data_IF_999374525666
#
_entry.id   IF_999374525666
#
_cell.length_a   1.000
_cell.length_b   1.000
_cell.length_c   1.000
_cell.angle_alpha   90.00
_cell.angle_beta   90.00
_cell.angle_gamma   90.00
#
_symmetry.space_group_name_H-M   'P 1'
#
loop_
_entity.id
_entity.type
_entity.pdbx_description
1 polymer ?
#
# COMPACT_ATOMS: atom_id res chain seq x y z
N UNK A 1 -49.84 0.40 -9.87
CA UNK A 1 -49.82 -0.08 -8.29
C UNK A 1 -49.42 -0.97 -8.38
N UNK A 2 -48.85 -1.48 -7.07
CA UNK A 2 -47.56 -2.33 -6.67
C UNK A 2 -48.29 -2.37 -4.75
N UNK A 3 -48.06 -3.80 -4.79
CA UNK A 3 -48.73 -4.57 -3.58
C UNK A 3 -47.33 -4.63 -2.50
N UNK A 4 -47.55 -4.27 -1.23
CA UNK A 4 -46.33 -3.64 0.16
C UNK A 4 -46.53 -4.66 0.92
N UNK A 5 -46.05 -4.63 2.29
CA UNK A 5 -45.96 -4.49 3.44
C UNK A 5 -45.93 -3.35 4.24
N UNK A 6 -46.87 -2.59 4.80
CA UNK A 6 -46.36 -1.71 5.44
C UNK A 6 -46.31 -1.70 6.90
N UNK A 7 -45.62 -1.02 7.65
CA UNK A 7 -44.98 -0.91 9.13
C UNK A 7 -45.32 0.13 9.47
N UNK A 8 -45.78 0.77 10.30
CA UNK A 8 -46.60 1.93 11.12
C UNK A 8 -45.63 2.44 12.13
N UNK A 9 -44.15 2.02 12.36
CA UNK A 9 -43.14 1.94 13.54
C UNK A 9 -43.52 1.66 14.90
N UNK A 10 -45.35 1.75 15.60
CA UNK A 10 -45.95 1.52 16.89
C UNK A 10 -45.80 -0.07 16.94
N UNK A 11 -45.92 -0.63 16.07
CA UNK A 11 -46.00 -1.93 16.37
C UNK A 11 -45.30 -3.42 14.87
N UNK A 12 -44.51 -4.27 15.36
CA UNK A 12 -43.94 -4.95 14.28
C UNK A 12 -45.16 -5.23 13.40
N UNK A 13 -46.30 -5.48 13.83
CA UNK A 13 -47.29 -5.64 12.51
C UNK A 13 -47.21 -5.31 11.68
N UNK A 14 -47.05 -6.50 10.23
CA UNK A 14 -47.16 -6.01 9.13
C UNK A 14 -48.72 -5.80 8.28
N UNK A 15 -49.08 -4.88 8.12
CA UNK A 15 -50.32 -4.52 7.19
C UNK A 15 -50.13 -4.65 5.47
N UNK A 16 -50.89 -5.59 5.36
CA UNK A 16 -50.86 -5.49 3.56
C UNK A 16 -51.61 -4.79 2.86
N UNK A 17 -50.83 -4.06 1.87
CA UNK A 17 -51.28 -2.53 1.18
C UNK A 17 -51.11 -2.53 -0.01
N UNK A 18 -51.86 -1.54 -0.53
CA UNK A 18 -51.12 -1.33 -2.05
C UNK A 18 -50.58 0.07 -2.16
N UNK A 19 -49.53 0.47 -2.73
CA UNK A 19 -49.10 1.64 -2.94
C UNK A 19 -49.52 1.86 -4.53
N UNK A 20 -50.16 3.12 -4.50
CA UNK A 20 -50.42 3.70 -5.97
C UNK A 20 -49.67 4.67 -6.08
N UNK A 21 -49.61 5.15 -7.04
CA UNK A 21 -48.85 6.68 -7.47
C UNK A 21 -49.22 7.43 -8.13
N UNK A 22 -49.62 8.64 -8.11
CA UNK A 22 -50.72 9.62 -8.72
C UNK A 22 -50.40 10.92 -8.56
N UNK A 23 -50.31 11.96 -9.41
CA UNK A 23 -49.99 13.54 -9.23
C UNK A 23 -48.66 13.46 -8.63
N UNK A 24 -48.03 12.91 -8.66
CA UNK A 24 -46.24 13.09 -7.59
C UNK A 24 -46.46 12.58 -5.88
N UNK A 25 -48.06 12.32 -6.07
CA UNK A 25 -47.91 11.87 -4.73
C UNK A 25 -48.10 9.77 -4.66
N UNK A 26 -47.67 8.77 -3.48
CA UNK A 26 -47.81 7.98 -3.00
C UNK A 26 -49.18 7.33 -2.28
N UNK A 27 -49.97 7.13 -2.60
CA UNK A 27 -51.33 6.44 -1.29
C UNK A 27 -50.76 5.39 -1.33
N UNK A 28 -50.90 5.27 -0.18
CA UNK A 28 -51.20 3.81 0.82
C UNK A 28 -52.92 3.42 1.19
N UNK A 29 -53.11 2.30 0.40
CA UNK A 29 -54.57 1.74 0.70
C UNK A 29 -54.65 0.16 1.06
N UNK A 30 -55.44 -0.06 2.01
CA UNK A 30 -55.83 -1.03 2.45
C UNK A 30 -56.42 -2.03 1.47
N UNK A 31 -56.81 -3.54 2.35
CA UNK A 31 -57.33 -4.68 1.61
C UNK A 31 -58.61 -4.26 0.80
N UNK A 32 -59.54 -3.01 1.85
CA UNK A 32 -60.88 -3.04 1.48
C UNK A 32 -60.84 -1.80 0.35
N UNK A 33 -59.61 -0.82 0.08
CA UNK A 33 -59.42 0.47 -0.42
C UNK A 33 -59.83 1.77 0.15
N UNK A 34 -59.56 1.67 1.39
CA UNK A 34 -59.55 2.85 2.22
C UNK A 34 -57.75 3.05 2.46
N UNK A 35 -58.07 4.62 2.14
CA UNK A 35 -56.85 5.39 2.32
C UNK A 35 -55.98 5.45 3.65
N UNK A 36 -54.85 4.85 3.82
CA UNK A 36 -53.96 4.61 5.19
C UNK A 36 -53.18 6.10 5.10
N UNK A 37 -52.75 6.57 3.65
CA UNK A 37 -51.41 7.03 4.14
C UNK A 37 -51.45 7.80 2.96
N UNK A 38 -51.42 9.26 2.75
CA UNK A 38 -50.63 9.78 1.26
C UNK A 38 -49.44 10.75 1.76
N UNK A 39 -48.10 10.61 0.80
CA UNK A 39 -47.07 11.30 1.12
C UNK A 39 -46.57 11.48 -0.13
N UNK A 40 -45.82 12.95 -0.46
CA UNK A 40 -45.43 13.23 -1.93
C UNK A 40 -44.16 12.51 -1.88
N UNK A 41 -44.12 12.16 -2.89
CA UNK A 41 -42.84 11.57 -3.76
C UNK A 41 -41.56 11.94 -3.46
N UNK A 42 -41.33 13.48 -3.16
CA UNK A 42 -40.14 13.85 -3.14
C UNK A 42 -39.78 13.81 -1.29
N UNK A 43 -40.72 13.29 -0.50
CA UNK A 43 -40.29 13.36 1.10
C UNK A 43 -39.96 11.45 1.50
N UNK A 44 -40.47 10.57 0.00
CA UNK A 44 -39.91 9.08 0.20
C UNK A 44 -38.43 8.98 0.07
N UNK A 45 -38.00 7.84 0.63
CA UNK A 45 -36.44 7.53 0.56
C UNK A 45 -36.92 5.95 -0.03
N UNK A 46 -36.54 5.57 -1.39
CA UNK A 46 -36.67 4.43 -1.58
C UNK A 46 -34.86 4.01 -1.38
N UNK A 47 -34.60 2.46 -0.91
CA UNK A 47 -33.85 1.90 -1.22
C UNK A 47 -32.96 1.42 -2.27
N UNK A 48 -31.47 0.92 -1.83
CA UNK A 48 -30.94 1.02 -3.26
C UNK A 48 -31.47 -0.18 -3.76
N UNK A 49 -31.08 -0.66 -4.82
CA UNK A 49 -31.33 -2.33 -5.28
C UNK A 49 -30.37 -3.36 -4.66
N UNK A 50 -30.72 -4.25 -4.35
CA UNK A 50 -30.23 -5.67 -3.78
C UNK A 50 -30.88 -6.55 -4.22
N UNK A 51 -30.29 -7.23 -4.98
CA UNK A 51 -30.56 -8.83 -5.83
C UNK A 51 -31.63 -9.69 -5.41
N UNK A 52 -31.51 -9.86 -3.98
CA UNK A 52 -32.38 -10.47 -2.91
C UNK A 52 -33.02 -9.85 -1.96
N UNK A 53 -33.12 -8.73 -1.84
CA UNK A 53 -33.47 -7.84 -0.80
C UNK A 53 -35.03 -7.46 -1.16
N UNK A 54 -36.40 -7.01 -0.54
CA UNK A 54 -37.21 -6.78 -0.99
C UNK A 54 -36.89 -5.28 -1.20
N UNK A 55 -37.48 -4.38 -2.03
CA UNK A 55 -37.14 -2.80 -1.94
C UNK A 55 -38.10 -2.27 -0.63
N UNK A 56 -37.36 -1.11 -0.10
CA UNK A 56 -38.12 -0.41 0.99
C UNK A 56 -38.67 0.70 0.70
N UNK A 57 -39.80 1.48 1.09
CA UNK A 57 -39.87 2.87 0.58
C UNK A 57 -40.14 3.73 2.58
N UNK A 58 -39.33 4.30 2.12
CA UNK A 58 -39.27 5.02 4.05
C UNK A 58 -39.95 6.81 3.79
N UNK A 59 -40.96 6.47 4.64
CA UNK A 59 -41.51 7.59 5.15
C UNK A 59 -40.91 8.80 5.84
N UNK A 60 -41.14 10.48 6.03
CA UNK A 60 -40.12 11.28 7.31
C UNK A 60 -40.48 11.06 8.20
N UNK A 61 -41.39 9.86 8.96
CA UNK A 61 -41.62 9.93 9.84
C UNK A 61 -41.30 8.07 11.05
N UNK A 62 -40.41 8.13 9.26
CA UNK A 62 -39.96 6.65 9.95
C UNK A 62 -40.70 4.94 9.43
N UNK A 63 -41.94 5.24 8.97
CA UNK A 63 -42.82 4.21 8.83
C UNK A 63 -41.76 3.81 7.19
N UNK A 64 -42.05 2.70 6.93
CA UNK A 64 -41.87 2.23 5.48
C UNK A 64 -42.74 0.81 4.92
N UNK A 65 -42.40 0.76 3.92
CA UNK A 65 -43.12 -0.06 3.03
C UNK A 65 -42.14 -1.15 2.42
N UNK A 66 -42.57 -2.48 2.30
CA UNK A 66 -41.68 -3.93 1.97
C UNK A 66 -42.48 -3.88 0.79
N UNK A 67 -42.05 -3.79 -0.18
CA UNK A 67 -42.15 -4.31 -1.67
C UNK A 67 -41.22 -5.33 -2.15
N UNK A 68 -42.17 -6.43 -2.18
CA UNK A 68 -41.45 -7.66 -2.71
C UNK A 68 -41.46 -7.91 -4.25
N UNK A 69 -42.36 -7.58 -5.24
CA UNK A 69 -42.23 -7.49 -6.48
C UNK A 69 -41.42 -6.34 -6.85
N UNK A 70 -40.74 -6.77 -7.18
CA UNK A 70 -39.22 -5.76 -7.65
C UNK A 70 -39.48 -5.24 -9.09
N UNK A 71 -40.28 -6.47 -10.14
CA UNK A 71 -40.43 -5.80 -11.24
C UNK A 71 -41.42 -4.45 -11.47
N UNK A 72 -42.71 -4.97 -11.02
CA UNK A 72 -43.46 -4.05 -10.84
C UNK A 72 -43.40 -2.96 -10.31
N UNK A 73 -42.20 -2.86 -9.28
CA UNK A 73 -42.11 -1.47 -8.60
C UNK A 73 -41.10 -0.73 -9.35
N UNK A 74 -40.23 -1.37 -10.30
CA UNK A 74 -39.23 -1.00 -10.80
C UNK A 74 -40.11 0.09 -12.26
N UNK A 75 -40.72 -0.37 -12.59
CA UNK A 75 -41.24 -0.05 -13.67
C UNK A 75 -42.34 1.42 -13.05
N UNK A 76 -42.96 1.38 -12.21
CA UNK A 76 -43.09 2.25 -11.32
C UNK A 76 -42.91 3.13 -11.17
N UNK A 77 -40.97 2.91 -10.41
CA UNK A 77 -40.10 3.99 -10.64
C UNK A 77 -39.65 4.28 -11.76
N UNK A 78 -39.79 3.63 -12.93
CA UNK A 78 -39.03 4.55 -14.06
C UNK A 78 -40.20 5.12 -14.65
N UNK A 79 -42.19 5.27 -14.41
CA UNK A 79 -42.81 6.12 -14.68
C UNK A 79 -42.77 7.33 -13.72
N UNK A 80 -42.26 7.53 -12.99
CA UNK A 80 -42.06 8.69 -11.85
C UNK A 80 -40.72 9.36 -11.99
N UNK A 81 -39.90 8.96 -13.57
CA UNK A 81 -38.93 9.52 -13.32
C UNK A 81 -37.95 9.46 -12.35
N UNK A 82 -37.92 8.44 -11.78
CA UNK A 82 -36.43 8.27 -10.46
C UNK A 82 -35.36 7.26 -11.18
N UNK A 83 -33.94 8.27 -10.73
CA UNK A 83 -32.92 7.76 -11.53
C UNK A 83 -32.56 7.28 -10.45
N UNK A 84 -31.95 6.09 -10.42
CA UNK A 84 -30.58 5.29 -9.21
C UNK A 84 -29.76 5.85 -9.52
N UNK A 85 -28.50 6.14 -8.34
CA UNK A 85 -27.16 7.18 -8.25
C UNK A 85 -26.79 6.38 -9.13
N UNK A 86 -25.63 6.91 -9.52
CA UNK A 86 -24.20 6.18 -10.37
C UNK A 86 -23.30 5.52 -9.36
N UNK A 87 -23.37 5.90 -7.78
CA UNK A 87 -22.92 4.81 -7.46
C UNK A 87 -23.47 3.33 -7.66
N UNK A 88 -24.47 3.07 -7.02
CA UNK A 88 -25.65 2.06 -7.23
C UNK A 88 -25.76 1.45 -8.58
N UNK A 89 -25.71 2.03 -9.74
CA UNK A 89 -25.84 1.50 -10.93
C UNK A 89 -24.07 0.88 -11.27
N UNK A 90 -22.87 1.94 -10.63
CA UNK A 90 -21.19 1.02 -10.90
C UNK A 90 -21.19 0.15 -9.68
N UNK A 91 -22.09 -0.02 -8.75
CA UNK A 91 -21.75 -1.62 -7.77
C UNK A 91 -22.77 -2.46 -8.63
N UNK A 92 -23.56 -2.07 -9.46
CA UNK A 92 -24.03 -3.42 -9.93
C UNK A 92 -23.46 -3.75 -10.65
N UNK A 93 -22.57 -3.12 -11.15
CA UNK A 93 -22.28 -4.04 -12.61
C UNK A 93 -20.77 -4.74 -12.47
N UNK A 94 -21.21 -5.97 -12.47
CA UNK A 94 -19.89 -6.66 -13.05
C UNK A 94 -18.26 -6.24 -13.73
N UNK A 95 -18.92 -5.77 -15.13
CA UNK A 95 -18.04 -5.06 -15.88
C UNK A 95 -16.80 -4.11 -15.09
N UNK A 96 -17.89 -3.24 -14.43
CA UNK A 96 -17.27 -2.23 -13.78
C UNK A 96 -16.44 -2.91 -12.70
N UNK A 97 -16.33 -3.50 -11.91
CA UNK A 97 -16.08 -4.14 -10.70
C UNK A 97 -14.34 -5.24 -11.34
N UNK A 98 -14.89 -5.75 -12.89
CA UNK A 98 -13.95 -6.51 -13.33
C UNK A 98 -12.24 -5.19 -13.88
N UNK A 99 -13.05 -4.09 -14.18
CA UNK A 99 -12.06 -3.20 -14.74
C UNK A 99 -11.21 -2.23 -13.88
N UNK A 100 -12.09 -2.21 -12.76
CA UNK A 100 -11.14 -1.53 -11.62
C UNK A 100 -10.61 -2.45 -10.63
N UNK A 101 -10.37 -4.19 -10.30
CA UNK A 101 -9.75 -4.65 -10.26
C UNK A 101 -8.53 -4.75 -11.53
N UNK A 102 -8.84 -5.40 -12.76
CA UNK A 102 -7.77 -4.99 -13.68
C UNK A 102 -6.73 -3.57 -13.38
N UNK A 103 -7.61 -2.27 -13.13
CA UNK A 103 -6.81 -1.53 -12.76
C UNK A 103 -5.16 -1.14 -11.72
N UNK A 104 -5.91 -2.02 -10.75
CA UNK A 104 -5.62 -2.00 -9.77
C UNK A 104 -4.35 -2.70 -9.81
N UNK A 105 -4.27 -4.12 -10.68
CA UNK A 105 -3.45 -5.01 -10.71
C UNK A 105 -2.24 -3.98 -11.40
N UNK A 106 -2.84 -3.20 -12.79
CA UNK A 106 -1.79 -2.63 -13.51
C UNK A 106 -1.12 -1.64 -12.31
N UNK A 107 -1.80 -1.21 -11.73
CA UNK A 107 -1.24 -0.14 -10.51
C UNK A 107 -0.55 -0.72 -9.98
N UNK A 108 -0.44 -2.01 -9.49
CA UNK A 108 0.66 -2.47 -8.19
C UNK A 108 1.68 -2.86 -8.87
N UNK A 109 1.33 -3.70 -10.39
CA UNK A 109 2.67 -4.45 -11.42
C UNK A 109 3.37 -2.61 -11.79
N UNK A 110 2.83 -2.03 -12.00
CA UNK A 110 3.52 -0.84 -12.69
C UNK A 110 4.22 -0.07 -11.35
N UNK A 111 4.06 0.02 -10.23
CA UNK A 111 4.60 0.55 -8.62
C UNK A 111 5.68 -0.45 -8.65
N UNK A 112 5.06 -1.25 -8.52
CA UNK A 112 6.45 -2.42 -7.74
C UNK A 112 7.92 -2.05 -8.72
N UNK A 113 7.56 -2.31 -10.45
CA UNK A 113 9.03 -2.21 -10.97
C UNK A 113 9.35 -1.37 -11.48
N UNK A 114 8.52 0.17 -11.66
CA UNK A 114 8.87 0.91 -11.95
C UNK A 114 9.11 2.59 -11.07
N UNK A 115 7.82 2.46 -9.74
CA UNK A 115 8.28 3.43 -8.79
C UNK A 115 9.32 3.17 -7.69
N UNK A 116 8.85 1.54 -7.19
CA UNK A 116 10.00 1.69 -6.13
C UNK A 116 11.36 1.53 -6.95
N UNK A 117 11.67 1.35 -7.73
CA UNK A 117 13.06 1.10 -8.21
C UNK A 117 13.15 2.88 -8.58
N UNK A 118 12.18 3.42 -9.42
CA UNK A 118 13.00 5.15 -9.16
C UNK A 118 13.14 5.74 -8.16
N UNK A 119 11.80 5.64 -6.75
CA UNK A 119 12.50 6.13 -5.41
C UNK A 119 13.32 5.47 -4.69
N UNK A 120 13.72 4.47 -4.55
CA UNK A 120 15.04 4.08 -4.06
C UNK A 120 16.50 4.96 -4.87
N UNK A 121 16.30 5.54 -5.92
CA UNK A 121 17.88 5.88 -6.61
C UNK A 121 17.57 7.23 -6.02
N UNK A 122 16.05 7.99 -5.98
CA UNK A 122 16.20 9.19 -4.89
C UNK A 122 16.73 9.67 -4.04
N UNK A 123 15.66 8.48 -3.06
CA UNK A 123 16.27 8.14 -1.54
C UNK A 123 17.54 7.90 -1.17
N UNK A 124 17.98 7.26 -1.85
CA UNK A 124 19.50 6.89 -1.84
C UNK A 124 20.45 8.10 -2.14
N UNK A 125 20.05 8.84 -2.98
CA UNK A 125 20.95 10.15 -3.16
C UNK A 125 20.79 11.20 -1.84
N UNK A 126 19.79 11.13 -1.69
CA UNK A 126 19.03 12.35 -0.18
C UNK A 126 19.77 11.81 1.03
N UNK A 127 20.02 10.30 1.09
CA UNK A 127 20.71 9.45 2.75
C UNK A 127 21.95 11.33 2.95
N UNK A 128 21.22 11.68 4.12
CA UNK A 128 22.84 12.13 4.56
C UNK A 128 24.00 11.16 4.93
N UNK A 129 24.55 12.08 5.47
CA UNK A 129 26.07 11.14 5.41
C UNK A 129 26.29 11.08 7.15
N UNK A 130 25.75 11.12 8.02
CA UNK A 130 25.40 11.12 9.49
C UNK A 130 24.29 9.61 9.19
N UNK A 131 23.75 9.00 8.68
CA UNK A 131 22.90 7.92 9.10
C UNK A 131 23.28 7.00 7.62
N UNK A 132 24.42 7.22 6.94
CA UNK A 132 25.27 6.28 6.35
C UNK A 132 26.24 5.60 7.22
N UNK A 133 26.82 7.01 7.85
CA UNK A 133 28.19 6.74 9.30
C UNK A 133 27.42 5.54 10.41
N UNK A 134 25.92 6.24 10.72
CA UNK A 134 25.17 5.02 11.31
C UNK A 134 25.13 3.87 11.21
N UNK A 135 24.48 3.10 9.80
CA UNK A 135 24.88 1.91 9.36
C UNK A 135 26.16 1.40 9.19
N UNK A 136 26.97 2.22 8.96
CA UNK A 136 28.31 1.90 8.76
C UNK A 136 28.45 0.93 9.66
N UNK A 137 28.83 2.10 11.22
CA UNK A 137 29.03 1.48 12.80
C UNK A 137 28.30 0.23 12.69
N UNK A 138 26.96 0.37 12.51
CA UNK A 138 26.27 -1.12 12.84
C UNK A 138 26.48 -2.28 12.44
N UNK A 139 26.52 -2.19 10.99
CA UNK A 139 27.26 -3.25 9.96
C UNK A 139 28.69 -4.17 10.83
N UNK A 140 29.83 -2.80 11.39
CA UNK A 140 31.07 -2.96 12.07
C UNK A 140 30.61 -3.43 13.16
N UNK A 141 29.80 -3.15 13.98
CA UNK A 141 29.39 -3.93 15.24
C UNK A 141 28.63 -5.42 14.73
N UNK A 142 28.09 -5.55 14.14
CA UNK A 142 27.61 -6.77 13.64
C UNK A 142 28.45 -8.03 12.86
N UNK A 143 29.78 -7.01 12.55
CA UNK A 143 30.60 -8.31 11.73
C UNK A 143 31.74 -8.40 13.48
N UNK A 144 32.01 -7.81 14.22
CA UNK A 144 32.59 -8.15 15.55
C UNK A 144 32.02 -8.89 16.39
N UNK A 145 30.56 -8.75 16.33
CA UNK A 145 29.87 -9.88 17.15
C UNK A 145 30.19 -11.24 16.75
N UNK A 146 31.15 -11.72 15.78
CA UNK A 146 31.33 -13.03 15.93
C UNK A 146 31.92 -13.79 14.48
N UNK A 147 31.42 -12.48 13.64
CA UNK A 147 32.29 -12.90 11.99
C UNK A 147 33.71 -12.70 12.20
N UNK A 148 34.64 -11.51 12.56
CA UNK A 148 35.71 -11.37 12.45
C UNK A 148 36.00 -11.31 14.15
N UNK A 149 37.39 -11.07 14.29
CA UNK A 149 38.34 -10.67 15.49
C UNK A 149 39.11 -9.51 15.48
N UNK A 150 39.67 -9.37 16.72
CA UNK A 150 40.79 -8.41 16.66
C UNK A 150 42.07 -8.46 15.76
N UNK A 151 42.64 -7.63 14.75
CA UNK A 151 43.75 -7.86 13.53
C UNK A 151 45.06 -8.29 14.10
N UNK A 152 45.85 -9.40 13.94
CA UNK A 152 46.95 -9.73 14.86
C UNK A 152 48.26 -9.42 13.43
N UNK A 153 46.97 -8.73 12.59
CA UNK A 153 48.54 -7.89 11.80
C UNK A 153 49.29 -7.06 11.82
N UNK A 154 50.79 -6.99 11.74
CA UNK A 154 52.07 -5.77 12.21
C UNK A 154 51.31 -4.96 12.13
N UNK A 155 51.46 -3.62 13.21
CA UNK A 155 51.47 -2.25 12.45
C UNK A 155 51.82 -1.46 11.69
N UNK A 156 53.14 -2.16 11.01
CA UNK A 156 54.03 -1.71 9.74
C UNK A 156 53.32 -2.30 8.33
N UNK A 157 52.78 -3.17 8.44
CA UNK A 157 52.08 -4.14 7.18
C UNK A 157 50.52 -2.89 7.26
N UNK A 158 49.89 -2.68 8.46
CA UNK A 158 48.49 -1.74 8.36
C UNK A 158 49.03 -0.77 7.85
N UNK A 159 50.38 0.17 8.38
CA UNK A 159 50.38 1.51 7.62
C UNK A 159 51.21 1.48 6.67
N UNK A 160 52.15 0.69 5.77
CA UNK A 160 52.26 0.65 4.72
C UNK A 160 51.07 0.22 3.60
N UNK A 161 49.74 -0.75 3.89
CA UNK A 161 48.71 -0.53 3.60
C UNK A 161 47.79 0.95 3.10
N UNK A 162 47.92 1.49 4.09
CA UNK A 162 47.00 2.81 4.95
C UNK A 162 48.21 3.86 3.55
N UNK A 163 49.66 4.17 3.70
CA UNK A 163 49.92 4.97 2.96
C UNK A 163 50.00 4.89 1.55
N UNK A 164 49.82 3.63 0.89
CA UNK A 164 49.78 2.91 -0.24
C UNK A 164 48.64 3.60 -0.87
N UNK A 165 47.53 2.88 0.09
CA UNK A 165 45.93 3.60 -0.25
C UNK A 165 46.28 5.09 -0.74
N UNK A 166 46.60 5.94 0.38
CA UNK A 166 46.18 7.11 0.40
C UNK A 166 47.26 7.69 -0.74
N UNK A 167 48.18 7.35 -1.50
CA UNK A 167 49.06 7.62 -2.29
C UNK A 167 48.05 7.24 -3.89
N UNK A 168 47.29 6.40 -3.87
CA UNK A 168 46.31 6.36 -4.63
C UNK A 168 46.01 7.65 -5.16
N UNK A 169 45.61 8.51 -6.76
CA UNK A 169 45.09 9.30 -7.58
C UNK A 169 43.76 8.13 -8.01
N UNK A 170 42.66 9.02 -6.90
CA UNK A 170 41.34 8.13 -7.05
C UNK A 170 40.47 9.84 -7.25
N UNK A 171 39.58 9.14 -8.42
CA UNK A 171 38.58 10.32 -8.88
C UNK A 171 38.04 11.21 -7.43
N UNK A 172 38.22 12.51 -7.94
CA UNK A 172 37.02 13.63 -6.94
C UNK A 172 35.75 13.18 -6.09
N UNK A 173 35.70 12.34 -5.08
CA UNK A 173 34.51 12.34 -4.35
C UNK A 173 34.55 12.88 -3.08
N UNK A 174 33.97 14.49 -3.38
CA UNK A 174 34.29 15.13 -2.25
C UNK A 174 32.82 14.54 -1.06
N UNK A 175 32.96 14.15 0.08
CA UNK A 175 32.66 13.99 1.29
C UNK A 175 32.98 12.58 1.39
N UNK A 176 33.17 11.69 0.50
CA UNK A 176 33.91 10.64 1.35
C UNK A 176 34.71 10.54 2.10
N UNK A 177 35.01 10.02 3.66
CA UNK A 177 36.17 10.10 4.07
C UNK A 177 36.11 8.04 4.05
N UNK A 178 37.65 7.71 3.90
CA UNK A 178 37.49 6.38 3.43
C UNK A 178 38.64 6.18 4.49
N UNK A 179 38.64 5.20 5.50
CA UNK A 179 38.93 4.34 6.48
C UNK A 179 39.06 3.24 6.62
N UNK A 180 40.40 2.88 6.66
CA UNK A 180 40.93 1.14 6.64
C UNK A 180 40.64 1.09 8.31
N UNK A 181 39.89 -0.48 8.17
CA UNK A 181 40.01 -1.36 9.07
C UNK A 181 40.70 -2.49 9.52
N UNK A 182 41.60 -3.06 9.93
CA UNK A 182 41.99 -4.33 10.30
C UNK A 182 41.56 -5.58 11.21
N UNK A 183 40.98 -6.59 10.01
CA UNK A 183 40.30 -7.52 11.26
C UNK A 183 40.85 -8.92 10.73
N UNK A 184 40.88 -9.65 11.53
CA UNK A 184 40.99 -11.23 11.77
C UNK A 184 39.97 -11.93 11.29
N UNK A 185 39.84 -12.43 10.34
CA UNK A 185 38.66 -12.84 9.12
C UNK A 185 38.25 -13.98 9.89
N UNK A 186 38.52 -14.96 11.02
CA UNK A 186 37.48 -15.61 11.94
C UNK A 186 36.95 -16.17 10.39
N UNK A 187 35.40 -16.34 10.60
CA UNK A 187 34.34 -17.53 9.83
C UNK A 187 34.55 -16.76 8.56
N UNK A 188 34.68 -15.14 8.06
CA UNK A 188 34.59 -14.58 7.40
C UNK A 188 36.06 -15.12 5.99
N UNK A 189 37.21 -15.20 6.98
CA UNK A 189 38.13 -15.63 6.22
C UNK A 189 38.82 -14.70 5.28
N UNK A 190 39.54 -15.02 3.91
CA UNK A 190 40.59 -13.98 3.36
C UNK A 190 39.12 -13.18 2.86
N UNK A 191 39.08 -11.72 3.18
CA UNK A 191 38.21 -10.29 2.53
C UNK A 191 38.61 -9.52 2.47
N UNK A 192 37.68 -8.55 1.64
CA UNK A 192 37.57 -7.04 1.72
C UNK A 192 36.72 -6.36 1.69
N UNK A 193 35.61 -5.76 2.83
CA UNK A 193 34.31 -5.20 2.25
C UNK A 193 34.07 -4.20 2.73
N UNK A 194 34.15 -2.85 1.71
CA UNK A 194 33.15 -1.64 1.79
C UNK A 194 31.70 -1.58 2.82
N UNK A 195 32.10 -0.47 4.19
CA UNK A 195 30.88 -0.56 5.03
C UNK A 195 29.88 1.10 4.56
N UNK A 196 28.63 1.09 4.38
CA UNK A 196 28.53 2.47 4.64
C UNK A 196 29.36 3.70 5.17
N UNK A 197 29.51 5.05 4.53
CA UNK A 197 30.58 5.99 5.40
C UNK A 197 31.83 5.60 4.89
N UNK A 198 31.90 4.87 3.84
CA UNK A 198 33.23 4.76 3.47
C UNK A 198 34.50 3.92 4.55
N UNK A 199 34.08 3.04 5.69
CA UNK A 199 34.70 2.01 6.17
C UNK A 199 35.02 1.15 5.49
N UNK A 200 36.15 0.34 5.39
CA UNK A 200 36.49 -0.81 4.45
C UNK A 200 37.32 -1.68 5.34
N UNK A 201 36.78 -2.59 6.04
CA UNK A 201 37.76 -3.95 6.76
C UNK A 201 38.65 -4.71 5.81
N UNK A 202 39.75 -4.66 6.00
CA UNK A 202 40.63 -5.75 4.92
C UNK A 202 40.82 -6.94 6.31
N UNK A 203 40.36 -8.28 5.89
CA UNK A 203 40.99 -9.23 7.03
C UNK A 203 42.23 -9.83 7.21
N UNK A 204 43.15 -9.90 7.62
CA UNK A 204 44.54 -10.64 7.77
C UNK A 204 44.38 -11.81 6.83
N UNK A 205 43.81 -12.68 7.22
CA UNK A 205 44.01 -13.61 5.65
C UNK A 205 44.08 -13.23 4.54
N UNK A 206 43.47 -12.26 4.09
CA UNK A 206 43.47 -11.52 2.59
C UNK A 206 45.22 -10.64 2.63
N UNK A 207 45.75 -10.55 3.74
CA UNK A 207 46.92 -9.60 3.76
C UNK A 207 48.05 -10.42 3.37
N UNK A 208 47.97 -11.85 4.24
CA UNK A 208 48.64 -13.23 4.20
C UNK A 208 48.87 -13.90 2.27
N UNK A 209 47.40 -13.87 1.91
CA UNK A 209 47.63 -14.22 1.02
C UNK A 209 48.00 -13.61 -0.35
N UNK A 210 47.45 -12.14 -0.40
CA UNK A 210 47.98 -11.35 -1.52
C UNK A 210 49.30 -10.42 -1.00
N UNK A 211 49.83 -10.02 0.48
CA UNK A 211 50.54 -9.47 0.27
C UNK A 211 50.30 -8.04 1.08
N UNK A 212 51.31 -7.00 1.13
CA UNK A 212 50.66 -5.16 0.94
C UNK A 212 51.20 -4.14 -0.23
N UNK A 213 51.23 -5.05 -1.37
CA UNK A 213 52.02 -4.53 -2.57
C UNK A 213 50.37 -4.50 -3.69
N UNK A 214 50.88 -4.24 -4.63
CA UNK A 214 49.68 -3.85 -6.06
C UNK A 214 48.49 -4.47 -5.66
N UNK A 215 48.27 -5.97 -5.71
CA UNK A 215 47.41 -6.65 -5.44
C UNK A 215 46.30 -6.26 -4.60
N UNK A 216 46.80 -6.02 -2.92
CA UNK A 216 46.26 -5.11 -2.35
C UNK A 216 45.57 -3.66 -2.71
N UNK A 217 46.26 -2.69 -3.51
CA UNK A 217 46.04 -2.19 -3.63
C UNK A 217 44.29 -1.98 -5.24
N UNK A 218 44.73 -2.63 -6.00
CA UNK A 218 43.64 -3.41 -6.82
C UNK A 218 42.82 -3.80 -6.25
N UNK A 219 42.60 -4.62 -4.69
CA UNK A 219 41.77 -5.10 -4.17
C UNK A 219 41.03 -3.76 -3.39
N UNK A 220 41.18 -2.44 -2.53
CA UNK A 220 40.94 -1.60 -2.16
C UNK A 220 40.52 -0.42 -3.09
N UNK A 221 41.25 -0.37 -4.62
CA UNK A 221 40.80 0.76 -5.28
C UNK A 221 39.21 -0.26 -6.00
N UNK A 222 39.14 -1.57 -5.59
CA UNK A 222 37.86 -1.89 -6.11
C UNK A 222 36.73 -1.93 -4.97
N UNK A 223 36.99 -1.88 -4.29
CA UNK A 223 36.56 -1.83 -2.58
C UNK A 223 35.69 -0.24 -2.52
N UNK A 224 36.80 0.74 -2.83
CA UNK A 224 36.59 2.33 -3.10
C UNK A 224 35.10 2.80 -4.31
N UNK A 225 35.34 1.90 -5.17
CA UNK A 225 34.26 2.09 -6.30
C UNK A 225 34.97 3.02 -7.38
#
# INVERSE_FOLDING_TARGET
MVAAQYFDTRSSRAHAVVLIVTDGEAILQDANGAELRRAPLASLRVSERIKRAPRLVTFDDGAYCEIADQATFDAMLAATGHREGLVSRAQNSWRLAGLSLLGLVVFVVFSYYYLLLWTATVVARSVPPSIEAQLGKATLDSLDQGLVEPTKLPQADQQRIRDNFAALRRPDDPGHHYQILFRKGGRLGANAVALPGGTIVVTDELVKLIGTGAGMMGVLAHEAG
#
